data_IF_232144715634
#
_entry.id   IF_232144715634
#
_cell.length_a   1.000
_cell.length_b   1.000
_cell.length_c   1.000
_cell.angle_alpha   90.00
_cell.angle_beta   90.00
_cell.angle_gamma   90.00
#
_symmetry.space_group_name_H-M   'P 1'
#
loop_
_entity.id
_entity.type
_entity.pdbx_description
1 polymer ?
#
# COMPACT_ATOMS: atom_id res chain seq x y z
N UNK A 1 10.26 -0.77 60.84
CA UNK A 1 10.45 0.05 59.70
C UNK A 1 10.33 1.35 59.33
N UNK A 2 11.17 2.64 59.92
CA UNK A 2 11.08 3.63 59.68
C UNK A 2 11.40 4.23 58.46
N UNK A 3 11.02 4.67 57.55
CA UNK A 3 11.37 5.72 56.25
C UNK A 3 11.24 7.00 56.73
N UNK A 4 12.62 7.43 55.82
CA UNK A 4 13.08 9.08 56.38
C UNK A 4 12.44 9.86 55.79
N UNK A 5 11.82 10.96 56.04
CA UNK A 5 11.26 12.22 55.68
C UNK A 5 12.58 12.62 55.35
N UNK A 6 12.86 13.16 54.37
CA UNK A 6 13.92 14.62 53.97
C UNK A 6 13.17 15.49 53.59
N UNK A 7 13.44 16.57 54.11
CA UNK A 7 13.02 18.09 54.06
C UNK A 7 13.41 18.73 53.13
N UNK A 8 12.27 19.30 51.83
CA UNK A 8 12.73 20.02 51.05
C UNK A 8 12.62 21.64 51.74
N UNK A 9 13.48 22.36 51.46
CA UNK A 9 13.86 23.40 51.97
C UNK A 9 12.92 24.35 51.15
N UNK A 10 11.55 25.29 51.85
CA UNK A 10 10.83 26.17 51.04
C UNK A 10 11.83 27.59 51.09
N UNK A 11 12.47 28.31 50.27
CA UNK A 11 13.31 29.73 50.38
C UNK A 11 11.84 30.42 49.61
N UNK A 12 11.12 30.75 50.77
CA UNK A 12 10.45 32.19 50.16
C UNK A 12 11.45 33.25 50.27
N UNK A 13 11.84 33.57 49.13
CA UNK A 13 12.66 35.32 48.54
C UNK A 13 11.12 36.19 48.23
N UNK A 14 10.85 37.34 49.10
CA UNK A 14 9.61 37.96 49.05
C UNK A 14 11.21 39.58 48.49
N UNK A 15 10.84 39.40 47.31
CA UNK A 15 10.81 40.91 46.85
C UNK A 15 10.33 41.64 46.02
N UNK A 16 9.49 42.50 47.04
CA UNK A 16 8.78 43.74 46.44
C UNK A 16 9.43 44.72 46.11
N UNK A 17 9.88 45.45 44.65
CA UNK A 17 9.53 46.64 44.13
C UNK A 17 9.06 46.77 42.82
N UNK A 18 7.65 47.66 42.95
CA UNK A 18 7.73 48.79 41.87
C UNK A 18 8.14 48.29 40.96
N UNK A 19 6.48 48.24 39.27
CA UNK A 19 6.29 49.11 38.44
C UNK A 19 7.43 49.11 37.42
N UNK A 20 7.22 48.08 36.12
CA UNK A 20 7.38 48.16 34.70
C UNK A 20 6.06 47.21 33.82
N UNK A 21 5.30 48.36 33.64
CA UNK A 21 4.45 48.26 32.60
C UNK A 21 5.56 47.53 31.18
N UNK A 22 6.11 46.67 31.14
CA UNK A 22 5.96 46.13 29.77
C UNK A 22 4.95 45.83 29.53
N UNK A 23 4.49 46.05 28.20
CA UNK A 23 3.73 45.09 27.81
C UNK A 23 4.20 44.27 27.39
N UNK A 24 3.65 42.89 27.48
CA UNK A 24 3.97 41.64 27.25
C UNK A 24 2.78 41.20 26.16
N UNK A 25 3.03 42.24 25.15
CA UNK A 25 2.94 42.13 23.64
C UNK A 25 3.76 40.69 23.55
N UNK A 26 3.27 39.29 24.01
CA UNK A 26 3.38 38.27 23.82
C UNK A 26 3.36 38.06 21.93
N UNK A 27 4.83 37.91 21.42
CA UNK A 27 4.84 38.21 20.11
C UNK A 27 4.23 37.18 19.59
N UNK A 28 2.84 36.65 19.49
CA UNK A 28 2.18 35.75 18.63
C UNK A 28 2.63 36.01 17.52
N UNK A 29 3.85 34.96 17.29
CA UNK A 29 4.73 35.26 15.94
C UNK A 29 3.32 34.80 14.29
N UNK A 30 3.12 35.69 14.09
CA UNK A 30 2.26 36.07 13.12
C UNK A 30 2.16 35.83 11.65
N UNK A 31 3.71 35.08 11.89
CA UNK A 31 4.55 34.89 10.88
C UNK A 31 3.88 33.75 9.62
N UNK A 32 3.76 33.92 8.83
CA UNK A 32 3.78 33.02 7.80
C UNK A 32 4.09 31.92 7.39
N UNK A 33 3.77 30.78 7.95
CA UNK A 33 4.92 29.16 7.29
C UNK A 33 3.60 28.36 6.16
N UNK A 34 4.43 27.88 5.57
CA UNK A 34 3.78 26.85 4.53
C UNK A 34 4.15 25.37 4.90
N UNK A 35 3.84 24.11 5.04
CA UNK A 35 4.24 23.11 4.88
C UNK A 35 3.01 21.84 5.25
N UNK A 36 3.24 20.60 4.88
CA UNK A 36 2.44 19.16 4.81
C UNK A 36 2.70 18.24 5.34
N UNK A 37 2.01 17.29 5.54
CA UNK A 37 2.57 16.55 5.85
C UNK A 37 1.19 15.41 4.91
N UNK A 38 1.62 13.78 4.88
CA UNK A 38 0.45 13.24 3.87
C UNK A 38 0.55 11.54 4.53
N UNK A 39 -0.66 10.97 3.85
CA UNK A 39 -1.24 9.42 4.62
C UNK A 39 -1.29 8.48 3.19
N UNK A 40 -0.97 7.58 2.94
CA UNK A 40 -1.06 6.81 1.59
C UNK A 40 -2.30 6.59 2.16
N UNK A 41 -3.73 5.98 1.18
CA UNK A 41 -4.90 5.17 1.56
C UNK A 41 -4.61 3.93 1.21
N UNK A 42 -5.20 2.98 1.13
CA UNK A 42 -5.35 1.94 0.86
C UNK A 42 -6.01 1.33 -0.50
N UNK A 43 -6.09 2.34 -1.28
CA UNK A 43 -6.09 2.58 -2.56
C UNK A 43 -5.12 2.80 -3.47
N UNK A 44 -4.47 2.39 -4.22
CA UNK A 44 -2.93 2.53 -4.84
C UNK A 44 -3.20 3.85 -5.67
N UNK A 45 -1.97 4.60 -5.27
CA UNK A 45 -2.00 5.64 -6.22
C UNK A 45 -2.69 7.13 -5.33
N UNK A 46 -3.22 6.16 -4.08
CA UNK A 46 -4.64 7.57 -3.35
C UNK A 46 -3.80 8.53 -2.34
N UNK A 47 -3.39 9.71 -2.01
CA UNK A 47 -2.44 9.94 -1.00
C UNK A 47 -3.86 11.20 -0.99
N UNK A 48 -3.44 11.50 0.78
CA UNK A 48 -4.38 12.11 1.69
C UNK A 48 -3.26 13.42 2.00
N UNK A 49 -3.58 14.69 1.84
CA UNK A 49 -2.70 15.86 2.02
C UNK A 49 -3.04 16.32 3.36
N UNK A 50 -2.16 16.73 4.30
CA UNK A 50 -2.77 17.26 5.32
C UNK A 50 -1.56 18.64 5.28
N UNK A 51 -2.29 19.62 5.52
CA UNK A 51 -2.15 21.28 5.78
C UNK A 51 -1.54 21.86 6.86
N UNK A 52 -0.50 21.80 7.34
CA UNK A 52 0.69 22.64 8.01
C UNK A 52 1.17 23.86 8.45
N UNK A 53 0.52 24.40 7.31
CA UNK A 53 0.68 26.24 7.09
C UNK A 53 -0.42 26.89 8.36
N UNK A 54 0.94 27.51 8.95
CA UNK A 54 0.24 28.59 9.64
C UNK A 54 -0.06 30.41 9.60
N UNK A 55 -1.06 31.05 9.73
CA UNK A 55 -1.35 32.16 9.34
C UNK A 55 -1.72 32.29 7.90
N UNK A 56 -2.03 31.33 7.34
CA UNK A 56 -2.64 31.31 6.13
C UNK A 56 -4.13 31.20 5.47
N UNK A 57 -4.57 31.86 4.57
CA UNK A 57 -5.68 32.12 4.26
C UNK A 57 -6.63 31.22 2.81
N UNK A 58 -4.99 30.91 2.04
CA UNK A 58 -5.56 30.76 1.08
C UNK A 58 -4.56 29.55 0.84
N UNK A 59 -4.76 28.51 -0.25
CA UNK A 59 -3.75 27.31 -0.22
C UNK A 59 -4.15 26.92 -1.59
N UNK A 60 -3.03 26.92 -2.96
CA UNK A 60 -2.35 26.26 -3.87
C UNK A 60 -1.50 25.22 -3.66
N UNK A 61 -2.38 23.54 -4.16
CA UNK A 61 -1.59 22.64 -4.60
C UNK A 61 -1.25 22.56 -5.58
N UNK A 62 0.25 21.90 -5.97
CA UNK A 62 0.40 21.29 -7.48
C UNK A 62 0.77 20.39 -7.03
N UNK A 63 0.24 19.57 -7.56
CA UNK A 63 0.88 17.71 -7.60
C UNK A 63 2.21 16.64 -8.13
N UNK A 64 2.78 17.63 -9.00
CA UNK A 64 3.63 17.28 -9.64
C UNK A 64 3.22 16.38 -11.17
N UNK A 65 2.26 16.34 -10.83
CA UNK A 65 1.57 15.56 -12.25
C UNK A 65 0.96 16.33 -13.08
N UNK A 66 0.52 18.04 -13.15
CA UNK A 66 0.27 19.14 -14.07
C UNK A 66 -1.24 19.23 -13.30
N UNK A 67 -1.71 18.05 -12.05
CA UNK A 67 -3.14 19.12 -11.40
C UNK A 67 -2.91 19.58 -10.38
N UNK A 68 -3.77 20.40 -9.84
CA UNK A 68 -4.10 21.59 -8.71
C UNK A 68 -5.35 21.56 -7.52
N UNK A 69 -5.02 22.30 -6.71
CA UNK A 69 -6.63 22.13 -6.20
C UNK A 69 -6.06 22.87 -4.95
N UNK A 70 -7.04 23.49 -4.63
CA UNK A 70 -7.60 24.74 -3.22
C UNK A 70 -7.96 24.66 -2.50
N UNK A 71 -8.48 23.14 -2.13
CA UNK A 71 -8.98 22.61 -0.50
C UNK A 71 -8.01 22.73 0.32
N UNK A 72 -7.88 22.71 1.49
CA UNK A 72 -6.80 23.19 2.32
C UNK A 72 -6.18 21.34 2.27
N UNK A 73 -7.14 20.46 2.93
CA UNK A 73 -6.72 18.99 2.40
C UNK A 73 -6.99 18.23 1.62
N UNK A 74 -6.41 18.25 0.53
CA UNK A 74 -6.93 17.46 -0.78
C UNK A 74 -6.78 15.91 -0.46
N UNK A 75 -7.48 15.10 -1.37
CA UNK A 75 -7.26 13.81 -1.33
C UNK A 75 -7.05 13.71 -3.01
N UNK A 76 -5.75 13.29 -3.11
CA UNK A 76 -5.56 13.41 -4.90
C UNK A 76 -5.21 11.77 -5.14
N UNK A 77 -5.53 11.26 -6.48
CA UNK A 77 -5.03 9.93 -6.73
C UNK A 77 -4.06 9.89 -8.20
N UNK A 78 -3.05 9.56 -8.03
CA UNK A 78 -2.16 9.36 -8.70
C UNK A 78 -2.21 8.05 -9.79
N UNK A 79 -2.28 8.20 -11.21
CA UNK A 79 -2.73 7.12 -12.00
C UNK A 79 -1.24 6.54 -12.45
N UNK A 80 -0.27 6.67 -12.29
CA UNK A 80 1.20 6.80 -12.61
C UNK A 80 2.05 6.37 -11.71
N UNK A 81 2.75 5.06 -11.66
CA UNK A 81 3.97 5.28 -10.71
C UNK A 81 5.05 6.18 -11.10
N UNK A 82 5.78 7.02 -10.16
CA UNK A 82 6.89 7.69 -10.33
C UNK A 82 7.09 8.61 -8.82
N UNK A 83 7.84 9.42 -9.09
CA UNK A 83 8.63 10.65 -8.04
C UNK A 83 7.68 11.70 -8.40
N UNK A 84 6.85 12.65 -7.79
CA UNK A 84 6.30 13.54 -7.62
C UNK A 84 6.64 14.75 -6.92
N UNK A 85 6.86 15.98 -7.35
CA UNK A 85 7.21 17.09 -7.00
C UNK A 85 5.95 17.68 -6.59
N UNK A 86 5.50 17.70 -4.83
CA UNK A 86 4.71 18.40 -4.38
C UNK A 86 4.54 19.43 -4.01
N UNK A 87 3.85 20.45 -4.64
CA UNK A 87 3.62 22.43 -3.65
C UNK A 87 2.89 22.90 -3.32
N UNK A 88 2.80 23.12 -1.96
CA UNK A 88 2.02 23.90 -1.53
C UNK A 88 2.10 25.31 -1.06
N UNK A 89 1.49 26.18 -1.57
CA UNK A 89 1.45 27.85 -1.54
C UNK A 89 0.40 27.98 -0.92
N UNK A 90 0.98 28.71 0.02
CA UNK A 90 -0.01 29.30 1.09
C UNK A 90 0.29 30.77 1.18
N UNK A 91 -0.58 31.70 1.30
CA UNK A 91 -1.19 33.06 1.32
C UNK A 91 -1.69 33.40 2.55
N UNK A 92 -1.58 34.83 3.20
CA UNK A 92 -2.01 35.71 3.76
C UNK A 92 -2.63 36.49 3.21
N UNK A 93 -3.80 36.84 3.31
CA UNK A 93 -4.43 37.32 2.92
C UNK A 93 -4.65 39.33 2.98
N UNK A 94 -3.69 38.97 4.28
CA UNK A 94 -4.19 40.39 5.35
C UNK A 94 -2.83 41.11 5.34
N UNK A 95 -1.73 40.15 5.00
CA UNK A 95 0.08 40.90 4.94
C UNK A 95 0.28 40.62 3.59
N UNK A 96 -0.47 39.54 2.80
CA UNK A 96 -0.44 39.83 1.11
C UNK A 96 0.97 38.55 1.17
N UNK A 97 1.59 38.68 2.20
CA UNK A 97 2.18 37.17 1.80
C UNK A 97 2.20 35.99 1.68
N UNK A 98 3.20 35.45 0.99
CA UNK A 98 3.46 33.98 0.27
C UNK A 98 4.39 33.47 0.81
N UNK A 99 3.81 32.06 0.73
CA UNK A 99 4.89 30.56 1.34
C UNK A 99 4.92 29.98 0.71
N UNK A 100 5.69 28.85 0.24
CA UNK A 100 5.87 27.81 -0.51
C UNK A 100 6.35 26.85 -0.12
N UNK A 101 5.75 25.67 0.52
CA UNK A 101 6.76 24.58 0.72
C UNK A 101 6.80 23.06 -0.39
N UNK A 102 7.67 22.92 -0.79
CA UNK A 102 7.47 21.43 -1.46
C UNK A 102 8.64 20.31 -1.04
N UNK A 103 7.89 19.18 -1.54
CA UNK A 103 8.72 17.64 -1.11
C UNK A 103 8.53 16.74 -2.00
N UNK A 104 9.43 15.93 -2.28
CA UNK A 104 9.46 14.98 -3.23
C UNK A 104 8.12 13.38 -2.44
N UNK A 105 7.42 13.33 -3.58
CA UNK A 105 6.92 11.91 -2.81
C UNK A 105 6.88 11.10 -4.07
N UNK A 106 7.67 9.41 -3.72
CA UNK A 106 7.35 8.21 -4.62
C UNK A 106 5.94 7.53 -4.17
N UNK A 107 4.77 7.56 -5.46
CA UNK A 107 3.77 6.98 -5.87
C UNK A 107 4.29 5.49 -6.57
N UNK A 108 3.85 4.81 -5.85
CA UNK A 108 3.74 3.21 -6.09
C UNK A 108 2.35 3.03 -6.74
N UNK A 109 2.08 2.78 -8.38
CA UNK A 109 0.33 2.43 -8.48
C UNK A 109 0.62 1.35 -9.07
N UNK A 110 0.09 0.02 -8.90
CA UNK A 110 0.13 -1.39 -8.85
C UNK A 110 -0.57 -1.26 -10.28
N UNK A 111 -0.04 -1.46 -11.52
CA UNK A 111 -0.41 -1.78 -12.87
C UNK A 111 -0.82 -3.59 -13.58
N UNK A 112 -1.82 -3.80 -12.15
CA UNK A 112 -1.81 -5.14 -12.45
C UNK A 112 -3.18 -5.88 -13.52
N UNK A 113 -3.25 -4.83 -14.47
CA UNK A 113 -4.52 -5.21 -15.71
C UNK A 113 -5.61 -5.28 -14.61
N UNK A 114 -6.32 -6.55 -15.04
CA UNK A 114 -7.58 -7.41 -14.51
C UNK A 114 -7.64 -7.80 -13.07
N UNK A 115 -6.26 -7.55 -12.69
CA UNK A 115 -5.77 -7.74 -11.17
C UNK A 115 -5.69 -6.98 -10.57
N UNK A 116 -6.26 -6.14 -9.14
CA UNK A 116 -6.13 -5.35 -8.32
C UNK A 116 -4.88 -6.12 -7.18
N UNK A 117 -3.73 -5.13 -6.91
CA UNK A 117 -3.13 -5.29 -5.45
C UNK A 117 -2.47 -6.69 -5.48
N UNK A 118 -1.70 -6.87 -6.87
CA UNK A 118 -0.88 -8.24 -7.00
C UNK A 118 0.39 -7.94 -6.65
N UNK A 119 1.10 -7.03 -6.46
CA UNK A 119 2.17 -7.00 -5.31
C UNK A 119 1.76 -6.49 -3.90
N UNK A 120 1.03 -6.99 -3.81
CA UNK A 120 0.36 -7.12 -2.03
C UNK A 120 1.06 -5.56 -1.17
N UNK A 121 1.47 -4.90 -1.71
CA UNK A 121 1.61 -3.69 -0.68
C UNK A 121 0.58 -3.20 0.03
N UNK A 122 -0.75 -3.24 0.31
CA UNK A 122 -1.84 -2.78 0.67
C UNK A 122 -2.87 -4.09 1.21
N UNK A 123 -1.48 -4.85 1.99
CA UNK A 123 -2.18 -6.29 2.61
C UNK A 123 -2.29 -7.35 1.65
N UNK A 124 -3.67 -7.76 1.96
CA UNK A 124 -3.87 -9.35 0.90
C UNK A 124 -5.75 -8.82 0.22
N UNK A 125 -6.25 -7.57 0.59
CA UNK A 125 -7.74 -7.94 0.12
C UNK A 125 -7.31 -6.97 -1.18
N UNK A 126 -7.93 -7.51 -2.35
CA UNK A 126 -9.07 -8.28 -2.49
C UNK A 126 -8.84 -10.05 -2.76
N UNK A 127 -7.68 -10.44 -2.69
CA UNK A 127 -7.22 -11.21 -2.59
C UNK A 127 -7.70 -12.82 -1.96
N UNK A 128 -8.29 -13.91 -2.28
CA UNK A 128 -8.89 -15.01 -1.37
C UNK A 128 -7.61 -15.91 -1.51
N UNK A 129 -7.82 -16.39 0.13
CA UNK A 129 -6.82 -18.15 0.32
C UNK A 129 -7.81 -18.82 0.81
N UNK A 130 -7.26 -19.96 0.35
CA UNK A 130 -8.27 -20.90 0.70
C UNK A 130 -7.17 -21.84 1.73
N UNK A 131 -7.56 -22.40 2.73
CA UNK A 131 -6.30 -23.40 3.39
C UNK A 131 -7.42 -24.00 4.27
N UNK A 132 -6.99 -25.87 3.79
CA UNK A 132 -7.72 -26.64 4.59
C UNK A 132 -6.34 -27.28 5.35
N UNK A 133 -5.05 -27.41 5.11
CA UNK A 133 -4.22 -27.73 5.59
C UNK A 133 -2.94 -26.85 5.72
N UNK A 134 -2.99 -25.45 6.27
CA UNK A 134 -1.74 -24.29 6.42
C UNK A 134 -1.58 -24.09 7.75
N UNK A 135 -1.04 -23.64 8.63
CA UNK A 135 -0.68 -22.68 9.92
C UNK A 135 -0.18 -21.36 9.31
N UNK A 136 -1.18 -20.54 9.19
CA UNK A 136 -0.47 -19.23 8.63
C UNK A 136 -0.76 -18.05 9.99
N UNK A 137 0.32 -17.78 10.90
CA UNK A 137 0.73 -16.57 12.32
C UNK A 137 0.37 -15.19 11.10
N UNK A 138 1.34 -15.34 9.62
CA UNK A 138 0.93 -14.10 8.49
C UNK A 138 0.93 -14.93 7.25
N UNK A 139 0.00 -13.86 6.43
CA UNK A 139 -0.02 -14.16 5.02
C UNK A 139 0.70 -13.47 4.15
N UNK A 140 1.93 -12.28 4.45
CA UNK A 140 2.62 -11.58 4.01
C UNK A 140 3.78 -11.63 5.02
N UNK A 141 4.97 -11.17 4.02
CA UNK A 141 6.39 -10.58 4.76
C UNK A 141 6.44 -10.12 4.09
N UNK A 142 7.18 -8.48 4.74
CA UNK A 142 7.86 -7.48 4.31
C UNK A 142 9.57 -7.54 4.48
N UNK A 143 9.83 -7.70 3.26
CA UNK A 143 11.30 -6.99 3.54
C UNK A 143 12.25 -6.34 2.21
N UNK A 144 12.82 -5.62 3.08
CA UNK A 144 13.74 -4.34 1.97
C UNK A 144 13.09 -3.51 1.26
N UNK A 145 11.62 -2.90 1.93
CA UNK A 145 10.66 -1.98 1.98
C UNK A 145 9.62 -2.92 0.60
N UNK A 146 9.60 -3.97 0.48
CA UNK A 146 8.83 -4.59 -0.60
C UNK A 146 8.06 -5.83 0.48
N UNK A 147 6.94 -6.13 -0.05
CA UNK A 147 5.58 -6.52 0.77
C UNK A 147 5.13 -7.93 -0.07
N UNK A 148 5.79 -9.29 0.16
CA UNK A 148 4.71 -10.08 -0.51
C UNK A 148 4.21 -11.04 -0.17
N UNK A 149 3.54 -12.00 -1.12
CA UNK A 149 2.42 -13.29 -0.41
C UNK A 149 3.64 -14.51 -0.07
N UNK A 150 3.42 -15.12 1.08
CA UNK A 150 3.98 -15.66 1.84
C UNK A 150 3.38 -16.83 2.23
N UNK A 151 3.36 -18.59 1.93
CA UNK A 151 2.79 -19.38 2.56
C UNK A 151 3.74 -20.55 3.04
N UNK A 152 3.64 -21.15 4.10
CA UNK A 152 4.06 -22.71 4.40
C UNK A 152 3.58 -23.30 4.11
N UNK A 153 3.55 -24.60 3.29
CA UNK A 153 2.56 -25.68 3.37
C UNK A 153 2.85 -26.66 3.85
N UNK A 154 2.64 -27.07 5.16
CA UNK A 154 3.46 -27.93 6.11
C UNK A 154 3.03 -29.67 6.07
N UNK A 155 2.17 -29.85 5.18
CA UNK A 155 1.73 -31.09 4.83
C UNK A 155 1.03 -31.05 3.07
N UNK A 156 1.82 -31.87 2.25
CA UNK A 156 1.22 -32.32 1.04
C UNK A 156 -0.07 -32.69 1.18
N UNK A 157 -1.00 -32.46 0.10
CA UNK A 157 -2.61 -32.77 -0.09
C UNK A 157 -3.04 -32.55 -1.93
N UNK A 158 -3.94 -32.34 -2.03
CA UNK A 158 -4.59 -31.43 -3.33
C UNK A 158 -3.79 -30.45 -3.62
N UNK A 159 -3.85 -30.43 -4.91
CA UNK A 159 -2.64 -28.87 -5.32
C UNK A 159 -3.77 -27.45 -4.50
N UNK A 160 -5.18 -27.94 -5.02
CA UNK A 160 -6.16 -26.92 -4.05
C UNK A 160 -6.24 -26.70 -2.84
N UNK A 161 -5.41 -27.46 -1.92
CA UNK A 161 -6.11 -27.25 -0.52
C UNK A 161 -5.02 -26.43 0.18
N UNK A 162 -3.78 -25.70 -0.52
CA UNK A 162 -3.37 -24.27 0.18
C UNK A 162 -3.65 -23.67 -1.67
N UNK A 163 -4.54 -22.50 -1.73
CA UNK A 163 -4.43 -21.72 -3.19
C UNK A 163 -4.74 -20.31 -2.47
N UNK A 164 -4.20 -19.47 -3.50
CA UNK A 164 -4.27 -17.97 -3.75
C UNK A 164 -5.34 -17.79 -4.79
N UNK A 165 -6.06 -16.77 -4.87
CA UNK A 165 -7.13 -16.54 -5.56
C UNK A 165 -7.19 -15.02 -5.70
N UNK A 166 -7.64 -14.61 -6.80
CA UNK A 166 -7.96 -12.96 -7.25
C UNK A 166 -9.38 -13.12 -8.15
N UNK A 167 -10.37 -12.66 -7.46
CA UNK A 167 -11.84 -13.31 -7.95
C UNK A 167 -12.95 -12.45 -7.95
N UNK A 168 -13.66 -12.29 -9.01
CA UNK A 168 -14.64 -11.44 -9.77
C UNK A 168 -13.95 -10.37 -10.75
N UNK A 169 -12.84 -11.45 -11.78
CA UNK A 169 -12.90 -11.02 -13.44
C UNK A 169 -13.53 -11.14 -13.95
N UNK A 170 -14.06 -10.56 -14.88
CA UNK A 170 -14.61 -11.03 -16.28
C UNK A 170 -13.71 -11.05 -17.09
N UNK A 171 -13.98 -12.61 -17.41
CA UNK A 171 -13.30 -13.46 -18.67
C UNK A 171 -14.09 -13.28 -19.84
N UNK A 172 -14.01 -13.76 -21.16
CA UNK A 172 -14.39 -14.27 -22.36
C UNK A 172 -13.80 -14.95 -23.32
N UNK A 173 -14.74 -16.29 -23.38
CA UNK A 173 -13.73 -17.49 -23.91
C UNK A 173 -13.34 -17.09 -25.43
N UNK A 174 -12.48 -17.88 -25.76
CA UNK A 174 -11.83 -17.36 -26.67
C UNK A 174 -10.74 -16.35 -26.63
N UNK A 175 -11.13 -15.53 -26.19
CA UNK A 175 -9.40 -14.80 -25.12
C UNK A 175 -8.56 -15.09 -24.80
N UNK A 176 -7.33 -14.65 -25.46
CA UNK A 176 -6.12 -14.82 -24.38
C UNK A 176 -5.75 -14.26 -23.27
N UNK A 177 -5.29 -14.50 -22.04
CA UNK A 177 -4.85 -13.42 -21.21
C UNK A 177 -3.58 -14.06 -20.85
N UNK A 178 -2.82 -12.71 -20.88
CA UNK A 178 -1.56 -12.97 -20.11
C UNK A 178 -0.94 -12.81 -18.43
N UNK A 179 -1.07 -13.90 -17.92
CA UNK A 179 -0.72 -14.11 -16.25
C UNK A 179 0.81 -14.09 -15.88
N UNK A 180 1.52 -12.95 -15.48
CA UNK A 180 2.54 -12.67 -14.90
C UNK A 180 3.06 -12.26 -13.60
N UNK A 181 3.78 -12.94 -13.05
CA UNK A 181 4.08 -12.69 -11.73
C UNK A 181 5.65 -13.28 -11.40
N UNK A 182 6.00 -12.65 -10.09
CA UNK A 182 7.26 -13.17 -9.63
C UNK A 182 6.61 -14.31 -7.85
N UNK A 183 7.90 -15.81 -8.42
CA UNK A 183 7.69 -16.79 -7.41
C UNK A 183 8.95 -17.35 -6.98
N UNK A 184 8.89 -17.44 -5.92
CA UNK A 184 9.98 -18.12 -5.37
C UNK A 184 9.97 -19.67 -4.19
N UNK A 185 10.39 -20.24 -3.76
CA UNK A 185 10.20 -21.09 -2.65
C UNK A 185 11.20 -21.23 -1.87
N UNK A 186 11.34 -21.78 -0.54
CA UNK A 186 12.66 -21.97 0.45
C UNK A 186 13.09 -24.08 -0.16
N UNK A 187 12.64 -24.52 -1.41
CA UNK A 187 12.94 -26.00 -2.18
C UNK A 187 12.44 -25.66 -3.16
N UNK A 188 13.06 -26.87 -3.69
CA UNK A 188 12.55 -27.02 -5.19
C UNK A 188 11.49 -27.43 -5.53
N UNK A 189 9.74 -27.38 -5.89
CA UNK A 189 8.66 -27.20 -5.98
C UNK A 189 7.84 -27.33 -7.12
N UNK A 190 6.78 -27.66 -7.27
CA UNK A 190 5.69 -27.34 -8.07
C UNK A 190 4.54 -26.61 -7.59
N UNK A 191 4.01 -25.55 -8.39
CA UNK A 191 2.86 -25.00 -7.81
C UNK A 191 1.39 -24.91 -9.44
N UNK A 192 0.61 -24.67 -9.75
CA UNK A 192 0.11 -24.76 -10.75
C UNK A 192 -1.20 -23.54 -10.30
N UNK A 193 -0.46 -22.73 -11.56
CA UNK A 193 -0.70 -21.75 -12.15
C UNK A 193 -1.86 -21.67 -12.86
N UNK A 194 -2.93 -20.19 -13.19
CA UNK A 194 -4.04 -20.35 -14.33
C UNK A 194 -5.08 -19.29 -13.92
N UNK A 195 -5.80 -19.28 -14.98
CA UNK A 195 -7.06 -18.66 -15.24
C UNK A 195 -8.59 -19.88 -14.74
N UNK A 196 -9.73 -19.30 -14.25
CA UNK A 196 -10.73 -20.31 -14.17
C UNK A 196 -11.53 -20.13 -13.83
N UNK A 197 -12.96 -20.49 -13.31
CA UNK A 197 -14.40 -20.30 -12.85
C UNK A 197 -13.63 -19.89 -11.25
N UNK A 198 -14.43 -18.95 -10.55
CA UNK A 198 -14.47 -19.03 -8.95
C UNK A 198 -15.61 -19.59 -8.52
N UNK A 199 -16.64 -20.42 -9.15
CA UNK A 199 -17.73 -21.30 -8.92
C UNK A 199 -17.67 -22.45 -9.74
N UNK A 200 -18.35 -23.37 -8.92
CA UNK A 200 -19.16 -24.89 -9.80
C UNK A 200 -19.25 -24.52 -11.43
N UNK A 201 -18.78 -25.09 -12.20
CA UNK A 201 -18.31 -26.42 -12.68
C UNK A 201 -16.48 -26.28 -12.20
N UNK A 202 -15.84 -25.24 -12.19
CA UNK A 202 -14.56 -24.77 -11.98
C UNK A 202 -13.82 -24.86 -12.99
N UNK A 203 -14.13 -25.16 -14.51
CA UNK A 203 -13.32 -25.30 -15.44
C UNK A 203 -12.80 -24.36 -15.29
N UNK A 204 -11.12 -24.64 -15.98
CA UNK A 204 -9.87 -23.83 -15.86
C UNK A 204 -8.83 -24.06 -16.90
N UNK A 205 -8.21 -22.85 -17.21
CA UNK A 205 -6.91 -23.17 -17.72
C UNK A 205 -5.32 -22.75 -17.00
N UNK A 206 -4.80 -23.63 -16.97
CA UNK A 206 -3.32 -24.12 -16.09
C UNK A 206 -2.36 -24.83 -16.38
N UNK A 207 -1.16 -24.35 -16.11
CA UNK A 207 -0.68 -24.97 -16.48
C UNK A 207 0.43 -25.23 -15.11
N UNK A 208 1.66 -25.88 -14.89
CA UNK A 208 2.08 -26.34 -13.60
C UNK A 208 3.75 -25.70 -13.98
N UNK A 209 4.06 -24.65 -13.36
CA UNK A 209 5.44 -24.09 -12.58
C UNK A 209 6.31 -24.70 -12.07
N UNK A 210 7.59 -24.90 -12.13
CA UNK A 210 8.61 -25.26 -10.77
C UNK A 210 9.03 -24.10 -10.74
N UNK A 211 9.16 -24.51 -9.44
CA UNK A 211 9.79 -23.12 -8.29
C UNK A 211 11.31 -23.44 -7.64
N UNK A 212 11.87 -22.66 -7.96
CA UNK A 212 13.19 -22.66 -7.11
C UNK A 212 13.69 -21.89 -5.90
N UNK A 213 14.79 -21.99 -5.54
CA UNK A 213 15.18 -21.15 -3.80
C UNK A 213 15.58 -19.42 -4.46
N UNK A 214 15.67 -19.21 -6.05
CA UNK A 214 15.49 -18.09 -6.43
C UNK A 214 14.49 -17.34 -7.06
N UNK A 215 14.34 -15.98 -6.79
CA UNK A 215 12.97 -15.47 -7.77
C UNK A 215 13.07 -15.64 -9.26
N UNK A 216 11.80 -15.92 -9.24
CA UNK A 216 11.40 -16.50 -11.22
C UNK A 216 10.34 -14.95 -11.21
N UNK A 217 10.63 -14.89 -12.52
CA UNK A 217 9.42 -13.85 -13.07
C UNK A 217 9.15 -15.15 -14.51
N UNK A 218 7.61 -15.07 -14.52
CA UNK A 218 6.52 -15.81 -15.00
C UNK A 218 5.64 -15.08 -16.01
N UNK A 219 5.63 -15.60 -17.40
CA UNK A 219 4.87 -15.09 -18.08
C UNK A 219 4.26 -15.94 -18.89
N UNK A 220 2.48 -16.41 -18.45
CA UNK A 220 2.17 -17.44 -19.28
C UNK A 220 0.92 -17.14 -19.70
N UNK A 221 0.97 -17.04 -21.70
CA UNK A 221 -0.65 -16.63 -22.39
C UNK A 221 -1.33 -18.00 -22.32
N UNK A 222 -2.79 -17.36 -21.48
CA UNK A 222 -4.17 -18.48 -21.25
C UNK A 222 -5.17 -18.24 -22.55
N UNK A 223 -5.74 -19.02 -22.85
CA UNK A 223 -6.54 -18.66 -23.72
C UNK A 223 -7.88 -19.42 -22.90
N UNK A 224 -8.65 -18.68 -22.55
CA UNK A 224 -9.98 -18.54 -21.59
C UNK A 224 -10.90 -19.76 -22.38
N UNK A 225 -10.97 -20.86 -21.79
CA UNK A 225 -12.27 -21.59 -22.47
C UNK A 225 -13.65 -21.93 -21.52
N UNK A 226 -14.08 -20.86 -21.10
CA UNK A 226 -15.48 -19.74 -20.35
C UNK A 226 -15.62 -18.69 -20.35
N UNK A 227 -16.70 -18.70 -20.32
CA UNK A 227 -16.91 -16.90 -20.45
C UNK A 227 -17.89 -16.52 -18.69
N UNK A 228 -17.18 -15.95 -18.27
CA UNK A 228 -17.95 -15.35 -16.80
C UNK A 228 -17.53 -13.62 -16.02
N UNK A 229 -18.41 -13.71 -15.37
CA UNK A 229 -17.83 -12.08 -14.85
C UNK A 229 -17.41 -11.95 -13.59
N UNK A 230 -17.56 -13.36 -12.65
CA UNK A 230 -16.75 -13.88 -11.80
C UNK A 230 -16.00 -14.53 -11.97
N UNK A 231 -14.66 -14.89 -12.92
CA UNK A 231 -13.49 -15.67 -12.76
C UNK A 231 -12.51 -15.56 -11.92
N UNK A 232 -11.52 -16.40 -11.83
CA UNK A 232 -10.30 -15.84 -11.06
C UNK A 232 -9.02 -16.01 -11.57
N UNK A 233 -7.63 -15.38 -11.10
CA UNK A 233 -6.70 -15.91 -11.11
C UNK A 233 -6.16 -17.31 -10.38
N UNK A 234 -5.83 -17.80 -10.61
CA UNK A 234 -5.43 -19.73 -9.62
C UNK A 234 -4.10 -19.87 -9.51
N UNK A 235 -3.36 -19.81 -8.20
CA UNK A 235 -2.19 -20.22 -7.56
C UNK A 235 -2.54 -21.34 -6.86
N UNK A 236 -2.51 -22.07 -6.88
CA UNK A 236 -2.84 -23.82 -6.31
C UNK A 236 -1.53 -24.59 -6.36
N UNK A 237 -0.98 -24.55 -4.84
CA UNK A 237 0.26 -24.71 -3.58
C UNK A 237 0.21 -26.01 -3.03
N UNK A 238 -0.63 -26.60 -2.70
CA UNK A 238 -1.13 -27.64 -2.06
C UNK A 238 -0.54 -29.10 -1.68
N UNK A 239 0.09 -29.09 -3.14
CA UNK A 239 0.88 -30.47 -3.52
C UNK A 239 2.16 -31.22 -3.50
N UNK A 240 2.84 -29.92 -2.27
CA UNK A 240 4.51 -30.33 -2.08
C UNK A 240 4.47 -29.09 -0.96
N UNK A 241 4.93 -30.16 -0.37
CA UNK A 241 5.88 -29.25 1.27
C UNK A 241 6.75 -28.19 0.90
N UNK A 242 6.85 -27.35 1.97
CA UNK A 242 7.31 -26.06 1.49
C UNK A 242 6.91 -24.65 1.64
N UNK A 243 7.78 -23.17 1.97
CA UNK A 243 7.17 -22.03 1.62
C UNK A 243 7.11 -21.64 -0.17
N UNK A 244 5.86 -21.14 -0.29
CA UNK A 244 6.24 -20.51 -1.72
C UNK A 244 5.56 -18.92 -1.33
N UNK A 245 6.06 -18.09 -2.10
CA UNK A 245 6.27 -16.83 -2.51
C UNK A 245 5.63 -16.37 -3.72
N UNK A 246 5.00 -15.06 -3.40
CA UNK A 246 4.43 -14.80 -5.06
C UNK A 246 4.70 -13.24 -4.67
N UNK A 247 4.42 -12.20 -5.81
CA UNK A 247 4.66 -11.23 -5.90
C UNK A 247 4.33 -10.58 -7.64
N UNK A 248 4.10 -9.27 -7.48
CA UNK A 248 4.09 -7.95 -8.80
C UNK A 248 2.84 -9.16 -10.14
N UNK A 249 1.89 -9.66 -9.43
CA UNK A 249 0.84 -10.42 -10.10
C UNK A 249 0.32 -9.33 -10.92
N UNK A 250 0.67 -9.77 -12.63
CA UNK A 250 -0.62 -8.97 -13.42
C UNK A 250 -1.54 -9.81 -14.24
N UNK A 251 -2.40 -9.27 -14.59
CA UNK A 251 -3.31 -10.57 -15.51
C UNK A 251 -4.07 -9.36 -16.74
N UNK A 252 -3.39 -9.14 -18.24
CA UNK A 252 -3.84 -8.88 -18.97
C UNK A 252 -4.33 -8.86 -20.44
N UNK A 253 -5.83 -9.10 -20.84
CA UNK A 253 -5.96 -9.56 -21.60
C UNK A 253 -5.17 -8.91 -23.13
N UNK A 254 -4.64 -9.74 -24.24
CA UNK A 254 -4.42 -9.81 -25.36
C UNK A 254 -4.41 -9.55 -27.04
N UNK A 255 -4.27 -9.34 -27.24
CA UNK A 255 -4.31 -9.15 -28.94
C UNK A 255 -4.90 -10.19 -29.33
#
# INVERSE_FOLDING_TARGET
MYKSIKVVSLLVVFLSFLSCDSDDDSVQNNTLSSGYTYVREASPGVITFINTSENADTYIWEFGDGTTSIIKDPVKTYTQTGEYVVNLTAKNNKTGEVKSYSSTISIFVFQGGLVSNGNFESGTSPWKFGVTNAIAPSLLVTQGGNTYFSINVAAAGNPYDVNLSHVGINMIQGKTYRLTFDAWSNVNRTMIVGIGLSGNPFTNQSVTRNLTTSVQSFSIDLVANFTNTNSRVIFDMGAAIGRVNIDNVTLNEIP
#
